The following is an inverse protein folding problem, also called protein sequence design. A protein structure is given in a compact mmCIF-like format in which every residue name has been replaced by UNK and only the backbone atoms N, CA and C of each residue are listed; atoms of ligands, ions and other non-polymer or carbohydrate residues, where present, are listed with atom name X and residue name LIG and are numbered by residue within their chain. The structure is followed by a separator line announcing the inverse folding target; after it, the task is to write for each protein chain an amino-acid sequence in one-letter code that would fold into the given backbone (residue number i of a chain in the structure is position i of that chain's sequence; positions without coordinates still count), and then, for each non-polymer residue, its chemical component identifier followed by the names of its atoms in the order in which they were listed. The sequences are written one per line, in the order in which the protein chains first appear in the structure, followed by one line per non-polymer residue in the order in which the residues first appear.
data_IF_548537203674
#
_entry.id   IF_548537203674
#
_cell.length_a   1.000
_cell.length_b   1.000
_cell.length_c   1.000
_cell.angle_alpha   90.00
_cell.angle_beta   90.00
_cell.angle_gamma   90.00
#
_symmetry.space_group_name_H-M   'P 1'
#
loop_
_entity.id
_entity.type
_entity.pdbx_description
1 polymer ?
#
# COMPACT_ATOMS: atom_id res chain seq x y z
N UNK A 1 -21.35 15.35 1.54
CA UNK A 1 -21.06 15.06 2.86
C UNK A 1 -20.15 14.35 3.06
N UNK A 2 -18.68 14.79 3.71
CA UNK A 2 -17.61 14.31 3.71
C UNK A 2 -17.49 12.37 4.14
N UNK A 3 -17.44 11.64 3.21
CA UNK A 3 -17.44 10.09 3.09
C UNK A 3 -16.23 9.84 4.38
N UNK A 4 -17.07 8.87 5.95
CA UNK A 4 -16.04 8.64 6.57
C UNK A 4 -14.82 7.89 6.07
N UNK A 5 -13.77 7.89 6.23
CA UNK A 5 -13.22 6.61 5.80
C UNK A 5 -13.02 5.99 6.97
N UNK A 6 -13.43 4.53 6.25
CA UNK A 6 -13.37 2.99 7.17
C UNK A 6 -12.67 2.25 6.55
N UNK A 7 -11.80 2.42 6.23
CA UNK A 7 -10.74 1.44 5.84
C UNK A 7 -9.31 1.85 5.40
N UNK A 8 -8.38 1.48 5.30
CA UNK A 8 -6.82 1.73 5.30
C UNK A 8 -6.44 0.51 5.09
N UNK A 9 -5.70 0.09 4.32
CA UNK A 9 -4.67 -0.68 3.56
C UNK A 9 -2.97 -0.23 4.05
N UNK A 10 -2.25 -0.70 4.66
CA UNK A 10 -1.14 -0.62 4.79
C UNK A 10 -0.23 -2.03 3.97
N UNK A 11 0.74 -1.42 4.45
CA UNK A 11 1.85 -3.26 3.74
C UNK A 11 2.79 -3.19 5.50
N UNK A 12 3.51 -4.74 5.49
CA UNK A 12 4.43 -4.39 6.60
C UNK A 12 5.35 -4.84 5.95
N UNK A 13 6.43 -3.29 6.52
CA UNK A 13 7.26 -3.03 5.75
C UNK A 13 8.54 -3.93 5.47
N UNK A 14 9.33 -4.30 4.46
CA UNK A 14 10.38 -5.05 4.11
C UNK A 14 11.66 -3.92 4.71
N UNK A 15 13.11 -4.39 4.84
CA UNK A 15 14.24 -3.77 5.75
C UNK A 15 14.66 -2.52 4.34
N UNK A 16 13.77 -1.58 3.67
CA UNK A 16 13.96 -0.63 2.49
C UNK A 16 13.05 0.19 2.70
N UNK A 17 11.82 -0.04 3.10
CA UNK A 17 10.63 0.19 3.24
C UNK A 17 10.26 1.40 4.34
N UNK A 18 9.68 2.78 4.08
CA UNK A 18 8.98 3.10 5.19
C UNK A 18 8.03 2.32 6.29
N UNK A 19 8.59 1.91 7.81
CA UNK A 19 8.16 1.25 8.46
C UNK A 19 6.57 1.93 8.76
N UNK A 20 5.69 1.55 7.96
CA UNK A 20 3.79 1.96 8.72
C UNK A 20 3.44 1.24 10.04
N UNK A 21 4.20 0.38 10.51
CA UNK A 21 3.48 -0.33 12.06
C UNK A 21 3.41 0.05 12.57
N UNK A 22 4.18 1.91 13.26
CA UNK A 22 3.34 2.76 13.39
C UNK A 22 2.43 3.35 13.37
N UNK A 23 1.94 3.22 12.53
CA UNK A 23 0.21 3.48 12.18
C UNK A 23 -0.52 2.80 12.78
N UNK A 24 -0.39 1.37 12.81
CA UNK A 24 -1.30 0.48 13.19
C UNK A 24 -1.79 0.75 14.91
N UNK A 25 -0.76 1.37 15.44
CA UNK A 25 -0.90 2.07 17.13
C UNK A 25 -1.77 2.89 17.03
N UNK A 26 -1.03 3.79 16.17
CA UNK A 26 -2.49 5.55 16.20
C UNK A 26 -3.67 5.19 15.25
N UNK A 27 -3.89 4.81 14.72
CA UNK A 27 -5.06 4.07 14.22
C UNK A 27 -6.11 3.56 15.27
N UNK A 28 -5.35 2.57 15.89
CA UNK A 28 -6.03 1.61 16.72
C UNK A 28 -7.19 2.36 18.08
N UNK A 29 -6.72 4.00 17.57
CA UNK A 29 -7.61 4.90 18.72
C UNK A 29 -8.60 5.84 17.84
N UNK A 30 -8.58 5.32 16.61
CA UNK A 30 -9.77 5.53 15.91
C UNK A 30 -10.20 4.83 14.91
N UNK A 31 -12.01 4.98 14.76
CA UNK A 31 -12.57 3.88 14.23
C UNK A 31 -12.46 3.48 12.61
N UNK A 32 -11.07 3.55 12.42
CA UNK A 32 -10.74 2.94 10.81
C UNK A 32 -10.29 1.36 11.21
N UNK A 33 -10.90 0.35 10.24
CA UNK A 33 -10.22 -0.77 9.83
C UNK A 33 -8.90 -1.01 9.01
N UNK A 34 -7.71 -1.74 9.89
CA UNK A 34 -6.62 -2.04 9.21
C UNK A 34 -6.60 -2.85 8.25
N UNK A 35 -5.91 -2.76 7.31
CA UNK A 35 -6.18 -4.17 6.14
C UNK A 35 -4.61 -3.93 5.50
N UNK A 36 -4.27 -6.01 5.33
CA UNK A 36 -2.87 -5.93 4.93
C UNK A 36 -3.18 -7.08 3.57
N UNK A 37 -2.01 -6.46 2.50
CA UNK A 37 -2.12 -7.45 1.43
C UNK A 37 -1.67 -9.21 1.58
N UNK A 38 -2.61 -9.62 0.76
CA UNK A 38 -2.85 -11.33 0.56
C UNK A 38 -2.05 -11.56 -0.51
N UNK A 39 -1.21 -12.03 -1.22
CA UNK A 39 -0.97 -12.94 -2.49
C UNK A 39 -1.72 -13.76 -2.92
N UNK A 40 -2.92 -14.40 -3.51
CA UNK A 40 -3.49 -15.54 -3.94
C UNK A 40 -2.38 -16.27 -4.81
N UNK A 41 -2.72 -17.57 -5.43
CA UNK A 41 -2.02 -18.23 -5.59
C UNK A 41 -1.83 -18.31 -7.39
N UNK A 42 -2.79 -17.16 -8.09
CA UNK A 42 -2.57 -17.08 -9.62
C UNK A 42 -2.15 -15.64 -9.32
N UNK A 43 -2.02 -14.91 -8.60
CA UNK A 43 -0.70 -13.79 -8.25
C UNK A 43 -1.65 -12.36 -7.84
N UNK A 44 -2.90 -13.02 -8.08
CA UNK A 44 -4.16 -11.66 -7.25
C UNK A 44 -3.66 -11.03 -5.66
N UNK A 45 -3.84 -9.81 -5.78
CA UNK A 45 -3.77 -9.56 -4.82
C UNK A 45 -5.07 -9.29 -3.73
N UNK A 46 -5.49 -9.40 -2.78
CA UNK A 46 -6.37 -8.93 -1.78
C UNK A 46 -5.81 -8.35 -0.45
N UNK A 47 -6.88 -7.82 0.08
CA UNK A 47 -6.79 -6.99 1.33
C UNK A 47 -7.29 -7.90 2.04
N UNK A 48 -7.20 -7.95 3.09
CA UNK A 48 -7.95 -8.57 4.73
C UNK A 48 -7.73 -7.70 6.06
N UNK A 49 -8.76 -7.46 6.76
CA UNK A 49 -8.36 -6.88 8.13
C UNK A 49 -7.43 -7.60 8.64
N UNK A 50 -6.58 -6.91 9.40
CA UNK A 50 -5.69 -7.40 10.44
C UNK A 50 -5.34 -6.69 11.50
N UNK A 51 -4.94 -7.03 12.53
CA UNK A 51 -4.45 -6.28 13.67
C UNK A 51 -3.24 -6.29 13.87
N UNK A 52 -2.88 -5.35 14.95
CA UNK A 52 -0.93 -5.33 15.32
C UNK A 52 -0.98 -6.69 16.10
N UNK A 53 -0.37 -7.46 16.25
CA UNK A 53 0.41 -9.04 16.37
C UNK A 53 -0.80 -10.05 16.26
N UNK A 54 -1.59 -9.89 15.16
CA UNK A 54 -2.54 -10.90 14.48
C UNK A 54 -0.71 -12.25 13.79
N UNK A 55 -1.75 -12.82 14.21
CA UNK A 55 0.02 -14.16 13.02
C UNK A 55 0.27 -13.74 11.96
N UNK A 56 1.03 -13.95 11.18
CA UNK A 56 1.68 -13.52 10.12
C UNK A 56 2.33 -15.07 9.37
N UNK A 57 2.39 -15.17 7.87
CA UNK A 57 2.89 -16.13 7.47
C UNK A 57 4.08 -15.27 6.58
N UNK A 58 5.08 -16.34 6.01
CA UNK A 58 5.79 -16.14 4.60
C UNK A 58 5.11 -16.61 3.70
N UNK A 59 4.46 -15.84 2.50
CA UNK A 59 4.23 -16.24 1.11
C UNK A 59 5.14 -16.76 0.37
N UNK A 60 4.65 -17.39 -0.62
CA UNK A 60 5.89 -17.98 -2.17
C UNK A 60 6.86 -17.05 -2.71
N UNK A 61 6.22 -15.84 -2.22
CA UNK A 61 7.03 -14.57 -2.88
C UNK A 61 7.80 -13.63 -1.78
N UNK A 62 8.55 -14.62 -0.54
CA UNK A 62 9.09 -14.21 0.74
C UNK A 62 8.21 -12.91 1.57
N UNK A 63 7.12 -12.76 1.07
CA UNK A 63 6.21 -11.32 1.96
C UNK A 63 5.81 -11.90 3.20
N UNK A 64 5.81 -11.17 4.34
CA UNK A 64 4.84 -11.46 5.02
C UNK A 64 3.34 -11.23 4.99
N UNK A 65 2.97 -12.27 5.18
CA UNK A 65 1.01 -12.16 4.88
C UNK A 65 -0.04 -12.10 5.93
N UNK A 66 -0.95 -11.61 6.46
CA UNK A 66 -1.54 -12.17 7.47
C UNK A 66 -1.89 -13.90 7.37
N UNK A 67 -1.97 -14.75 8.74
CA UNK A 67 -3.03 -15.96 8.08
C UNK A 67 -4.12 -16.31 8.71
N UNK A 68 -4.69 -15.21 9.14
CA UNK A 68 -6.14 -15.03 8.66
C UNK A 68 -6.81 -15.72 7.51
N UNK A 69 -8.44 -16.17 7.56
CA UNK A 69 -8.92 -16.46 6.82
C UNK A 69 -10.38 -15.36 6.55
N UNK A 70 -9.79 -14.45 6.71
CA UNK A 70 -10.94 -13.33 6.45
C UNK A 70 -11.53 -13.23 5.03
N UNK A 71 -12.55 -12.33 5.17
CA UNK A 71 -13.34 -11.99 3.80
C UNK A 71 -12.46 -10.93 3.66
N UNK A 72 -12.12 -10.57 1.54
CA UNK A 72 -11.53 -9.56 1.53
C UNK A 72 -12.11 -8.59 1.23
N UNK A 73 -11.26 -7.06 1.82
CA UNK A 73 -12.38 -5.60 1.84
C UNK A 73 -11.28 -4.95 0.69
N UNK A 74 -12.03 -4.44 0.42
CA UNK A 74 -11.52 -3.08 -1.11
C UNK A 74 -11.24 -1.88 0.36
N UNK A 75 -10.14 -1.56 0.23
CA UNK A 75 -10.02 -0.21 1.10
C UNK A 75 -10.27 1.13 0.42
N UNK A 76 -10.59 2.21 1.21
CA UNK A 76 -10.95 3.30 0.86
C UNK A 76 -9.75 4.20 0.16
N UNK A 77 -8.75 3.86 1.21
CA UNK A 77 -7.34 4.46 1.45
C UNK A 77 -6.27 3.69 1.12
N UNK A 78 -4.78 3.42 0.54
CA UNK A 78 -3.88 2.94 0.03
C UNK A 78 -2.83 3.26 0.38
N UNK A 79 -2.00 2.89 1.56
CA UNK A 79 -0.27 3.10 1.11
C UNK A 79 0.37 2.21 0.34
N UNK A 80 1.14 2.63 -0.48
CA UNK A 80 2.14 1.99 -1.38
C UNK A 80 3.34 2.05 -1.48
N UNK A 81 3.42 0.82 -1.14
CA UNK A 81 5.09 0.91 -0.76
C UNK A 81 6.26 0.95 -2.43
N UNK A 82 7.12 1.49 -2.22
CA UNK A 82 7.52 1.86 -3.29
C UNK A 82 9.60 2.08 -3.53
N UNK A 83 10.25 1.95 -4.56
CA UNK A 83 11.47 2.25 -4.61
C UNK A 83 12.17 3.66 -4.95
N UNK A 84 10.86 4.10 -6.23
CA UNK A 84 11.42 5.63 -5.98
C UNK A 84 9.77 5.97 -6.88
N UNK A 85 9.90 7.41 -6.94
CA UNK A 85 8.87 8.29 -7.52
C UNK A 85 9.92 9.65 -8.01
N UNK A 86 8.53 9.85 -9.04
CA UNK A 86 8.51 11.08 -9.54
C UNK A 86 8.27 12.90 -9.11
N UNK A 87 8.07 14.00 -9.89
CA UNK A 87 6.99 14.41 -9.72
C UNK A 87 5.48 15.00 -10.41
N UNK A 88 5.79 13.71 -11.09
CA UNK A 88 4.26 13.28 -11.63
C UNK A 88 3.34 12.36 -10.51
N UNK A 89 4.01 11.56 -9.69
CA UNK A 89 3.22 10.66 -8.72
C UNK A 89 3.93 9.39 -9.58
N UNK A 90 4.65 9.18 -10.53
CA UNK A 90 4.91 7.62 -11.16
C UNK A 90 5.45 7.29 -9.91
N UNK A 91 5.74 5.78 -9.65
CA UNK A 91 6.00 5.14 -8.74
C UNK A 91 6.86 3.79 -9.45
N UNK A 92 8.15 3.61 -8.98
CA UNK A 92 8.89 2.37 -9.00
C UNK A 92 8.58 1.51 -8.34
N UNK A 93 7.96 0.20 -8.51
CA UNK A 93 7.77 -0.67 -7.25
C UNK A 93 8.82 -1.72 -7.87
N UNK A 94 8.59 -3.21 -7.37
CA UNK A 94 9.57 -4.45 -6.82
C UNK A 94 9.23 -5.22 -8.21
N UNK A 95 8.92 -4.88 -8.83
CA UNK A 95 8.82 -5.50 -10.64
C UNK A 95 7.76 -6.40 -10.36
N UNK A 96 7.00 -6.90 -9.83
CA UNK A 96 5.75 -7.92 -9.34
C UNK A 96 4.38 -7.45 -10.12
N UNK A 97 4.27 -6.16 -9.66
CA UNK A 97 3.28 -5.52 -10.04
C UNK A 97 1.43 -5.96 -9.76
N UNK A 98 1.60 -6.22 -8.19
CA UNK A 98 0.64 -6.66 -7.81
C UNK A 98 -0.25 -5.74 -7.38
N UNK A 99 0.27 -4.38 -6.92
CA UNK A 99 -0.46 -3.42 -6.47
C UNK A 99 -1.03 -2.57 -7.83
N UNK A 100 -0.41 -2.64 -9.19
CA UNK A 100 -0.67 -1.92 -10.64
C UNK A 100 -1.98 -2.95 -11.17
N UNK A 101 -1.81 -3.94 -10.91
CA UNK A 101 -2.94 -4.90 -11.46
C UNK A 101 -4.25 -5.16 -10.80
N UNK A 102 -4.24 -4.88 -9.25
CA UNK A 102 -5.14 -4.56 -8.10
C UNK A 102 -5.89 -3.24 -8.36
N UNK A 103 -4.73 -2.23 -8.79
CA UNK A 103 -5.27 -0.68 -8.91
C UNK A 103 -6.01 -0.66 -10.29
N UNK A 104 -6.09 -1.42 -11.56
CA UNK A 104 -6.27 -1.40 -12.59
C UNK A 104 -8.08 -0.98 -12.99
N UNK A 105 -8.77 -1.19 -12.00
CA UNK A 105 -10.04 -0.95 -12.32
C UNK A 105 -10.85 -0.68 -11.26
N UNK A 106 -10.37 0.10 -10.17
CA UNK A 106 -10.51 0.23 -8.73
C UNK A 106 -10.03 1.86 -8.59
N UNK A 107 -10.74 2.42 -9.36
CA UNK A 107 -10.69 4.21 -9.02
C UNK A 107 -11.62 4.95 -8.08
N UNK A 108 -11.77 4.08 -7.34
CA UNK A 108 -12.74 4.74 -5.78
C UNK A 108 -11.41 4.83 -4.89
N UNK A 109 -10.43 3.76 -4.78
CA UNK A 109 -8.94 3.79 -3.56
C UNK A 109 -8.45 5.54 -3.88
N UNK A 110 -8.07 5.87 -2.85
CA UNK A 110 -7.58 7.17 -2.70
C UNK A 110 -5.46 6.24 -2.31
N UNK A 111 -4.92 6.63 -3.61
CA UNK A 111 -3.63 5.98 -3.52
C UNK A 111 -2.84 6.91 -2.79
N UNK A 112 -1.76 6.79 -2.05
CA UNK A 112 -0.77 7.22 -1.06
C UNK A 112 0.58 6.70 -0.82
N UNK A 113 1.19 6.56 -1.84
CA UNK A 113 2.93 6.37 -2.11
C UNK A 113 3.59 6.86 -0.91
N UNK A 114 4.14 5.97 0.46
CA UNK A 114 5.04 6.13 1.32
C UNK A 114 6.73 6.11 0.66
N UNK A 115 7.54 7.29 1.03
CA UNK A 115 8.66 6.75 0.32
C UNK A 115 10.10 7.91 1.84
N UNK A 116 10.99 7.79 1.55
CA UNK A 116 11.62 8.92 1.88
C UNK A 116 12.33 10.01 0.63
N UNK A 117 12.19 11.13 1.19
CA UNK A 117 12.59 12.12 0.22
C UNK A 117 13.49 12.34 -1.19
N UNK A 118 14.79 11.28 -0.43
CA UNK A 118 15.44 11.42 -1.35
C UNK A 118 15.72 9.91 -2.81
N UNK A 119 14.71 9.48 -2.19
CA UNK A 119 13.97 8.20 -3.23
C UNK A 119 13.23 8.90 -4.54
N UNK A 120 13.38 10.32 -4.63
CA UNK A 120 12.78 11.01 -5.44
C UNK A 120 13.20 11.62 -6.63
N UNK A 121 13.31 11.06 -7.71
CA UNK A 121 14.30 11.31 -9.51
C UNK A 121 13.17 12.00 -10.30
N UNK A 122 13.87 12.86 -10.91
CA UNK A 122 12.81 13.59 -12.02
C UNK A 122 12.43 13.14 -12.61
N UNK A 123 12.46 11.94 -13.03
CA UNK A 123 11.43 11.09 -14.42
C UNK A 123 12.36 9.53 -13.74
N UNK A 124 11.02 8.80 -13.97
CA UNK A 124 11.00 7.07 -13.77
C UNK A 124 10.54 6.72 -15.30
N UNK A 125 11.36 5.53 -15.19
CA UNK A 125 10.25 4.76 -16.00
C UNK A 125 9.04 4.05 -16.19
N UNK A 126 8.21 4.64 -17.18
CA UNK A 126 6.95 4.13 -16.97
C UNK A 126 6.20 3.16 -18.09
N UNK A 127 5.08 2.23 -18.09
CA UNK A 127 4.77 1.59 -18.49
C UNK A 127 3.18 1.97 -18.56
N UNK A 128 2.48 1.39 -19.98
CA UNK A 128 1.09 1.54 -19.81
C UNK A 128 -0.07 0.57 -18.72
N UNK A 129 0.86 0.39 -18.15
CA UNK A 129 0.58 -0.92 -16.85
C UNK A 129 0.30 -0.46 -15.72
N UNK A 130 1.67 0.60 -15.26
CA UNK A 130 1.40 1.32 -14.14
C UNK A 130 0.46 2.18 -14.44
N UNK A 131 0.01 2.16 -12.69
CA UNK A 131 -0.83 2.97 -11.98
C UNK A 131 -0.26 4.13 -11.18
N UNK A 132 -0.61 5.58 -11.84
CA UNK A 132 0.28 6.66 -11.12
C UNK A 132 -0.80 6.98 -9.98
N UNK A 133 0.31 7.14 -8.56
CA UNK A 133 -0.39 7.82 -7.04
C UNK A 133 -0.95 8.87 -7.39
N UNK A 134 -2.49 8.83 -6.28
CA UNK A 134 -3.02 10.25 -5.96
C UNK A 134 -1.79 11.34 -5.32
N UNK A 135 -1.13 10.43 -4.41
CA UNK A 135 -0.58 11.45 -3.94
C UNK A 135 0.80 10.44 -3.37
N UNK A 136 1.85 11.41 -2.54
CA UNK A 136 3.27 10.76 -2.34
C UNK A 136 3.61 11.15 -1.11
N UNK A 137 3.68 10.61 0.13
CA UNK A 137 4.06 11.27 1.24
C UNK A 137 5.53 10.91 1.77
N UNK A 138 6.25 12.16 1.83
CA UNK A 138 7.97 11.51 2.46
C UNK A 138 7.98 12.69 3.80
N UNK A 139 9.26 12.31 4.79
CA UNK A 139 8.95 12.95 6.30
C UNK A 139 9.43 14.66 5.73
N UNK A 140 9.17 15.15 4.48
CA UNK A 140 9.17 16.67 3.84
C UNK A 140 7.06 16.72 4.01
N UNK A 141 6.54 16.10 3.72
CA UNK A 141 5.48 16.57 3.35
C UNK A 141 4.85 15.47 2.71
N UNK A 142 3.56 16.18 2.16
CA UNK A 142 3.07 15.01 1.07
C UNK A 142 3.03 16.25 -0.38
N UNK A 143 3.40 15.26 -1.87
CA UNK A 143 3.39 15.81 -2.74
C UNK A 143 2.19 15.32 -4.05
N UNK A 144 1.18 16.23 -3.93
CA UNK A 144 -0.05 16.10 -4.99
C UNK A 144 0.05 15.63 -6.39
#
# INVERSE_FOLDING_TARGET
KKNKIKTLSLYYPSNYEVNTLILFQLIKKIKIKTLLPIIKPNSQMNFIEWHHLDPLKVNVFGMLEPCLKNEPIIPDFMLVPLLAFDNNNNRLGYGKGFYDKFLKNKKKITTIGVAFSFQKYNKIPISNLDIKLDYILTEKGMNK
#
